data_IF_841482540485
#
_entry.id   IF_841482540485
#
_cell.length_a   1.000
_cell.length_b   1.000
_cell.length_c   1.000
_cell.angle_alpha   90.00
_cell.angle_beta   90.00
_cell.angle_gamma   90.00
#
_symmetry.space_group_name_H-M   'P 1'
#
loop_
_entity.id
_entity.type
_entity.pdbx_description
1 polymer ?
#
# COMPACT_ATOMS: atom_id res chain seq x y z
N UNK A 1 -14.94 -10.77 5.38
CA UNK A 1 -13.71 -10.32 6.07
C UNK A 1 -12.79 -9.78 4.76
N UNK A 2 -12.53 -8.47 5.65
CA UNK A 2 -11.94 -7.54 4.18
C UNK A 2 -10.28 -7.70 4.45
N UNK A 3 -9.47 -8.38 3.10
CA UNK A 3 -8.13 -8.05 3.51
C UNK A 3 -7.76 -6.43 3.36
N UNK A 4 -6.43 -7.02 4.15
CA UNK A 4 -5.50 -5.51 4.25
C UNK A 4 -4.13 -5.73 4.01
N UNK A 5 -3.73 -4.81 2.30
CA UNK A 5 -3.01 -5.03 1.71
C UNK A 5 -2.04 -3.94 2.24
N UNK A 6 -0.23 -4.17 2.07
CA UNK A 6 0.63 -3.33 2.04
C UNK A 6 1.14 -3.42 0.40
N UNK A 7 1.40 -2.24 -0.01
CA UNK A 7 1.91 -1.84 -1.52
C UNK A 7 3.42 -1.57 -0.94
N UNK A 8 4.57 -2.71 -1.99
CA UNK A 8 5.84 -1.88 -1.91
C UNK A 8 6.30 -1.25 -3.20
N UNK A 9 6.27 -0.27 -3.45
CA UNK A 9 6.55 0.41 -4.81
C UNK A 9 5.43 1.22 -4.60
N UNK A 10 5.85 2.97 -5.11
CA UNK A 10 4.79 3.94 -5.28
C UNK A 10 4.85 4.23 -6.97
N UNK A 11 5.91 3.50 -7.42
CA UNK A 11 6.05 3.86 -9.11
C UNK A 11 4.30 3.99 -10.08
N UNK A 12 4.92 3.76 -11.07
CA UNK A 12 3.53 3.44 -12.51
C UNK A 12 3.02 2.16 -12.14
N UNK A 13 3.64 0.74 -11.60
CA UNK A 13 2.53 0.29 -12.07
C UNK A 13 2.12 -0.25 -10.19
N UNK A 14 2.69 0.29 -9.05
CA UNK A 14 2.53 0.18 -8.24
C UNK A 14 0.94 1.35 -7.63
N UNK A 15 0.95 1.94 -8.93
CA UNK A 15 -0.19 3.00 -8.62
C UNK A 15 -1.50 2.56 -9.85
N UNK A 16 -1.18 1.56 -10.39
CA UNK A 16 -2.34 0.76 -10.95
C UNK A 16 -2.52 -0.67 -9.86
N UNK A 17 -1.81 -1.35 -9.27
CA UNK A 17 -2.20 -2.13 -8.21
C UNK A 17 -3.45 -1.19 -7.07
N UNK A 18 -2.93 -0.05 -6.43
CA UNK A 18 -3.05 0.94 -5.83
C UNK A 18 -4.60 1.35 -5.93
N UNK A 19 -5.15 0.90 -7.33
CA UNK A 19 -6.28 1.26 -8.15
C UNK A 19 -6.87 0.01 -7.90
N UNK A 20 -6.70 -0.99 -8.58
CA UNK A 20 -7.37 -2.21 -8.23
C UNK A 20 -7.59 -2.81 -7.11
N UNK A 21 -6.54 -2.73 -5.74
CA UNK A 21 -7.15 -2.74 -4.60
C UNK A 21 -8.07 -1.85 -4.05
N UNK A 22 -8.11 -0.34 -4.26
CA UNK A 22 -9.28 0.00 -4.10
C UNK A 22 -10.53 0.07 -5.03
N UNK A 23 -10.20 -0.37 -5.66
CA UNK A 23 -11.33 -1.23 -6.56
C UNK A 23 -12.48 -2.68 -5.72
N UNK A 24 -11.90 -3.24 -5.11
CA UNK A 24 -12.20 -4.37 -4.84
C UNK A 24 -12.58 -4.09 -3.28
N UNK A 25 -14.14 -4.09 -3.00
CA UNK A 25 -15.02 -4.31 -1.68
C UNK A 25 -14.62 -4.54 -0.51
N UNK A 26 -13.72 -6.12 -0.86
CA UNK A 26 -12.82 -7.09 -0.48
C UNK A 26 -11.32 -7.06 0.44
N UNK A 27 -10.75 -5.82 -0.37
CA UNK A 27 -9.44 -5.36 0.13
C UNK A 27 -9.33 -3.79 0.78
N UNK A 28 -8.39 -3.77 0.96
CA UNK A 28 -8.33 -2.23 1.85
C UNK A 28 -6.54 -2.16 1.90
N UNK A 29 -6.17 -1.03 1.01
CA UNK A 29 -4.62 -0.55 1.17
C UNK A 29 -4.69 0.17 2.56
N UNK A 30 -3.59 -0.10 3.39
CA UNK A 30 -3.05 0.12 4.38
C UNK A 30 -1.95 0.99 4.71
N UNK A 31 -0.85 0.24 3.94
CA UNK A 31 0.38 0.65 3.91
C UNK A 31 1.05 1.14 2.50
N UNK A 32 2.05 1.87 2.47
CA UNK A 32 2.61 2.06 1.38
C UNK A 32 3.96 2.08 1.69
N UNK A 33 5.06 1.64 0.57
CA UNK A 33 6.60 1.77 0.62
C UNK A 33 7.18 2.41 -0.51
N UNK A 34 8.00 3.46 -0.71
CA UNK A 34 8.44 3.42 -1.80
C UNK A 34 9.82 3.76 -1.09
N UNK A 35 11.04 4.13 -1.86
CA UNK A 35 12.32 4.57 -1.74
C UNK A 35 12.27 6.01 -1.85
N UNK A 36 11.21 6.37 -2.61
CA UNK A 36 10.95 7.86 -2.62
C UNK A 36 9.51 7.91 -2.10
N UNK A 37 9.78 9.03 -0.73
CA UNK A 37 9.49 9.22 0.24
C UNK A 37 8.02 10.19 -0.43
N UNK A 38 8.43 10.74 -1.29
CA UNK A 38 7.00 11.93 -2.02
C UNK A 38 5.70 11.09 -2.50
N UNK A 39 6.79 9.80 -3.66
CA UNK A 39 6.28 9.04 -4.58
C UNK A 39 4.92 8.04 -3.29
N UNK A 40 5.44 8.39 -1.78
CA UNK A 40 4.96 6.87 -1.68
C UNK A 40 3.53 7.79 -0.53
N UNK A 41 4.12 8.93 -0.34
CA UNK A 41 3.06 10.78 0.30
C UNK A 41 1.88 10.38 -0.32
N UNK A 42 2.17 10.97 -1.40
CA UNK A 42 1.20 10.84 -2.95
C UNK A 42 0.19 9.92 -3.24
N UNK A 43 0.66 8.63 -3.13
CA UNK A 43 -0.29 7.58 -3.08
C UNK A 43 -0.52 7.11 -1.87
N UNK A 44 -0.39 7.37 -0.96
CA UNK A 44 -1.14 6.84 0.63
C UNK A 44 -2.40 7.65 0.56
N UNK A 45 -1.73 9.22 0.55
CA UNK A 45 -2.70 10.29 0.81
C UNK A 45 -4.17 10.08 -0.24
N UNK A 46 -3.69 9.44 -1.72
CA UNK A 46 -4.70 9.67 -2.49
C UNK A 46 -5.75 8.26 -2.12
N UNK A 47 -5.63 7.53 -1.33
CA UNK A 47 -6.50 6.04 -0.95
C UNK A 47 -6.57 6.09 0.95
N UNK A 48 -6.26 6.71 1.30
CA UNK A 48 -6.04 6.90 2.74
C UNK A 48 -5.22 5.98 3.65
N UNK A 49 -3.90 5.69 2.80
CA UNK A 49 -2.86 5.03 3.35
C UNK A 49 -2.21 5.15 4.29
N UNK A 50 -1.41 4.90 4.90
CA UNK A 50 0.06 5.30 5.90
C UNK A 50 1.11 5.19 5.31
N UNK A 51 2.03 6.08 4.75
CA UNK A 51 3.87 5.41 4.70
C UNK A 51 4.13 4.99 5.74
N UNK A 52 4.45 3.54 6.03
CA UNK A 52 5.70 2.79 6.40
C UNK A 52 6.53 2.22 5.65
N UNK A 53 7.60 2.03 6.28
CA UNK A 53 9.18 1.63 6.01
C UNK A 53 8.45 -0.46 5.58
N UNK A 54 9.80 -0.53 5.21
CA UNK A 54 9.27 -2.29 4.73
C UNK A 54 9.56 -3.04 5.99
N UNK A 55 10.58 -2.81 6.87
CA UNK A 55 10.63 -3.11 8.37
C UNK A 55 9.26 -3.51 8.71
N UNK A 56 8.60 -1.74 8.60
CA UNK A 56 7.50 -1.65 9.91
C UNK A 56 6.48 -2.66 9.36
N UNK A 57 6.46 -2.71 8.00
CA UNK A 57 4.98 -3.46 7.51
C UNK A 57 5.24 -4.99 7.46
N UNK A 58 6.62 -5.68 7.59
CA UNK A 58 6.78 -6.49 7.78
C UNK A 58 6.75 -7.44 8.92
N UNK A 59 6.68 -6.38 10.29
CA UNK A 59 6.50 -6.57 11.55
C UNK A 59 4.81 -6.44 11.67
N UNK A 60 4.14 -5.96 10.85
CA UNK A 60 2.62 -5.57 11.38
C UNK A 60 2.02 -6.26 11.39
N UNK A 61 1.22 -6.60 12.36
CA UNK A 61 -0.09 -7.53 12.93
C UNK A 61 -1.40 -6.82 11.80
N UNK A 62 -1.35 -6.08 11.18
CA UNK A 62 -2.48 -4.88 10.55
C UNK A 62 -2.37 -5.01 8.92
N UNK A 63 -1.47 -5.74 8.69
CA UNK A 63 -1.42 -6.19 7.33
C UNK A 63 -1.22 -7.86 7.07
N UNK A 64 -2.63 -7.95 6.54
CA UNK A 64 -2.65 -9.26 5.76
C UNK A 64 -2.17 -9.75 4.23
N UNK A 65 -1.65 -9.22 3.63
CA UNK A 65 -1.06 -9.30 2.07
C UNK A 65 -0.45 -8.45 1.82
N UNK A 66 0.65 -8.25 1.09
CA UNK A 66 2.02 -7.55 0.29
C UNK A 66 1.86 -7.26 -1.20
N UNK A 67 1.69 -6.53 -1.82
CA UNK A 67 1.91 -6.44 -3.09
C UNK A 67 3.28 -5.44 -3.21
N UNK A 68 4.34 -6.69 -4.43
CA UNK A 68 5.68 -5.89 -4.30
C UNK A 68 5.76 -5.34 -5.95
N UNK A 69 5.87 -3.63 -6.11
CA UNK A 69 6.09 -3.83 -7.35
C UNK A 69 7.45 -2.67 -7.71
#
# INVERSE_FOLDING_TARGET
>A
MTLRFALLGAGRIGKVHARAVASNPQAKLVAVADAFEKAATELASAYGAEVRSIDAIEKAKDIDAVIIC
#
